data_IF_741120072544
#
_entry.id   IF_741120072544
#
_cell.length_a   1.000
_cell.length_b   1.000
_cell.length_c   1.000
_cell.angle_alpha   90.00
_cell.angle_beta   90.00
_cell.angle_gamma   90.00
#
_symmetry.space_group_name_H-M   'P 1'
#
loop_
_entity.id
_entity.type
_entity.pdbx_description
1 polymer ?
#
# COMPACT_ATOMS: atom_id res chain seq x y z
N UNK A 1 23.62 -36.65 51.48
CA UNK A 1 22.66 -35.29 51.64
C UNK A 1 23.64 -34.58 50.32
N UNK A 2 23.38 -34.50 49.18
CA UNK A 2 23.95 -33.63 48.18
C UNK A 2 23.39 -32.40 48.02
N UNK A 3 23.62 -31.08 47.89
CA UNK A 3 23.30 -30.02 47.98
C UNK A 3 22.80 -29.98 46.48
N UNK A 4 21.58 -29.41 46.14
CA UNK A 4 21.01 -28.85 45.02
C UNK A 4 21.86 -27.77 44.43
N UNK A 5 22.31 -27.78 43.27
CA UNK A 5 22.87 -26.82 42.50
C UNK A 5 21.73 -26.16 42.16
N UNK A 6 21.88 -24.69 42.36
CA UNK A 6 20.76 -23.55 41.61
C UNK A 6 21.51 -23.17 40.43
N UNK A 7 21.19 -23.63 38.95
CA UNK A 7 21.12 -23.34 38.25
C UNK A 7 20.86 -21.76 38.20
N UNK A 8 21.64 -20.33 37.83
CA UNK A 8 20.79 -19.39 37.64
C UNK A 8 20.29 -19.33 36.28
N UNK A 9 18.44 -19.05 36.54
CA UNK A 9 17.86 -18.81 35.17
C UNK A 9 18.49 -18.08 34.16
N UNK A 10 18.69 -18.33 33.08
CA UNK A 10 19.44 -17.32 31.65
C UNK A 10 18.02 -16.37 31.57
N UNK A 11 18.75 -15.11 32.31
CA UNK A 11 17.20 -14.09 32.03
C UNK A 11 17.98 -14.04 30.36
N UNK A 12 16.48 -14.13 29.97
CA UNK A 12 16.29 -13.82 28.54
C UNK A 12 17.02 -12.30 27.87
N UNK A 13 17.58 -12.48 27.30
CA UNK A 13 18.34 -11.28 27.05
C UNK A 13 17.10 -10.54 26.08
N UNK A 14 16.59 -9.17 26.56
CA UNK A 14 15.57 -8.68 26.00
C UNK A 14 16.44 -8.23 24.73
N UNK A 15 16.08 -8.52 23.31
CA UNK A 15 16.18 -8.07 22.09
C UNK A 15 16.06 -6.68 22.37
N UNK A 16 17.31 -5.91 21.67
CA UNK A 16 16.98 -4.91 21.64
C UNK A 16 15.47 -4.12 21.31
N UNK A 17 15.27 -3.11 21.40
CA UNK A 17 13.91 -2.16 20.76
C UNK A 17 14.87 -1.96 19.34
N UNK A 18 13.98 -2.26 18.11
CA UNK A 18 13.65 -2.02 16.95
C UNK A 18 14.03 -0.19 17.26
N UNK A 19 15.61 0.69 16.29
CA UNK A 19 15.16 2.07 16.53
C UNK A 19 14.21 2.46 15.48
N UNK A 20 14.01 4.21 15.90
CA UNK A 20 13.41 4.49 14.89
C UNK A 20 13.35 4.37 13.40
N UNK A 21 12.31 4.24 13.17
CA UNK A 21 12.12 3.01 11.54
C UNK A 21 12.77 4.72 10.60
N UNK A 22 13.62 4.22 9.58
CA UNK A 22 14.28 4.68 8.47
C UNK A 22 13.68 5.67 8.18
N UNK A 23 14.23 7.16 7.12
CA UNK A 23 12.91 7.63 6.47
C UNK A 23 12.57 6.66 5.24
N UNK A 24 13.15 6.07 4.54
CA UNK A 24 12.44 5.32 3.55
C UNK A 24 11.89 4.26 3.95
N UNK A 25 11.73 3.89 5.19
CA UNK A 25 10.13 2.99 5.64
C UNK A 25 8.92 4.32 5.75
N UNK A 26 9.44 5.25 7.09
CA UNK A 26 8.22 6.66 7.19
C UNK A 26 7.45 7.13 5.74
N UNK A 27 8.77 7.51 4.61
CA UNK A 27 8.27 7.81 3.34
C UNK A 27 7.10 6.52 2.64
N UNK A 28 7.77 5.21 2.49
CA UNK A 28 7.08 4.17 2.20
C UNK A 28 5.73 4.17 2.76
N UNK A 29 5.62 4.56 4.50
CA UNK A 29 4.17 4.44 5.34
C UNK A 29 3.61 5.79 4.87
N UNK A 30 3.99 7.16 4.45
CA UNK A 30 3.17 8.34 4.03
C UNK A 30 2.60 7.92 2.43
N UNK A 31 3.53 7.47 1.64
CA UNK A 31 2.95 6.71 0.35
C UNK A 31 1.89 6.10 0.26
N UNK A 32 1.82 4.95 1.16
CA UNK A 32 0.97 3.88 1.31
C UNK A 32 -0.66 4.49 1.75
N UNK A 33 -0.49 5.89 2.82
CA UNK A 33 -1.31 6.37 2.97
C UNK A 33 -1.79 7.46 2.17
N UNK A 34 -1.55 8.16 1.38
CA UNK A 34 -1.92 8.43 -0.12
C UNK A 34 -2.23 7.54 -1.12
N UNK A 35 -1.80 6.86 -1.25
CA UNK A 35 -2.40 5.57 -2.18
C UNK A 35 -3.96 5.11 -1.99
N UNK A 36 -4.14 5.02 -0.22
CA UNK A 36 -5.89 4.62 0.16
C UNK A 36 -6.37 5.58 0.05
N UNK A 37 -5.95 7.38 0.52
CA UNK A 37 -6.73 7.99 0.12
C UNK A 37 -7.22 8.30 -1.11
N UNK A 38 -5.98 8.29 -2.06
CA UNK A 38 -6.49 8.55 -3.55
C UNK A 38 -7.47 7.54 -3.94
N UNK A 39 -7.41 6.34 -3.52
CA UNK A 39 -8.24 4.98 -3.89
C UNK A 39 -9.67 5.57 -3.47
N UNK A 40 -9.76 5.88 -2.28
CA UNK A 40 -11.26 6.16 -1.64
C UNK A 40 -11.72 7.76 -2.38
N UNK A 41 -10.81 8.14 -2.62
CA UNK A 41 -11.06 9.54 -3.36
C UNK A 41 -12.01 9.06 -4.73
N UNK A 42 -10.91 8.12 -5.64
CA UNK A 42 -11.18 7.63 -6.90
C UNK A 42 -12.84 7.08 -6.84
N UNK A 43 -13.51 6.37 -5.30
CA UNK A 43 -14.51 5.07 -5.43
C UNK A 43 -15.21 6.38 -4.98
N UNK A 44 -15.27 7.45 -4.14
CA UNK A 44 -16.27 7.92 -3.63
C UNK A 44 -17.14 8.86 -5.31
N UNK A 45 -15.83 9.32 -6.11
CA UNK A 45 -16.05 10.37 -7.37
C UNK A 45 -16.79 9.02 -8.72
N UNK A 46 -16.43 7.50 -8.40
CA UNK A 46 -17.17 6.85 -8.99
C UNK A 46 -18.75 6.73 -9.04
N UNK A 47 -18.72 6.47 -6.97
CA UNK A 47 -20.01 6.21 -6.78
C UNK A 47 -20.83 7.54 -6.82
N UNK A 48 -20.85 8.92 -6.85
CA UNK A 48 -21.00 9.74 -6.71
C UNK A 48 -21.44 9.73 -8.28
N UNK A 49 -20.94 9.81 -9.33
CA UNK A 49 -21.16 10.10 -10.70
C UNK A 49 -22.46 8.61 -11.56
N UNK A 50 -22.04 7.52 -11.10
CA UNK A 50 -23.31 6.01 -11.00
C UNK A 50 -23.40 5.49 -9.86
N UNK A 51 -24.28 6.23 -9.08
CA UNK A 51 -24.63 5.28 -7.80
C UNK A 51 -25.19 3.55 -8.06
N UNK A 52 -25.58 3.16 -9.31
CA UNK A 52 -26.25 2.18 -9.14
C UNK A 52 -25.13 1.15 -9.68
N UNK A 53 -23.73 1.49 -10.20
CA UNK A 53 -22.68 0.88 -10.28
C UNK A 53 -21.91 0.75 -9.56
N UNK A 54 -21.89 1.82 -9.14
CA UNK A 54 -20.95 2.41 -7.57
C UNK A 54 -21.05 1.44 -6.00
N UNK A 55 -22.22 0.61 -6.14
CA UNK A 55 -22.50 0.19 -5.14
C UNK A 55 -23.10 -1.32 -5.19
N UNK A 56 -21.99 -1.87 -6.59
CA UNK A 56 -21.99 -3.49 -6.75
C UNK A 56 -20.71 -3.85 -5.66
N UNK A 57 -20.49 -4.97 -6.01
CA UNK A 57 -19.36 -5.98 -4.74
C UNK A 57 -18.01 -5.36 -5.28
N UNK A 58 -17.57 -4.56 -6.00
CA UNK A 58 -16.75 -4.18 -6.24
C UNK A 58 -16.43 -2.57 -5.54
N UNK A 59 -17.10 -2.15 -5.00
CA UNK A 59 -16.83 -0.74 -3.48
C UNK A 59 -17.00 -2.13 -2.57
N UNK A 60 -17.81 -3.34 -2.41
CA UNK A 60 -17.23 -3.81 -0.91
C UNK A 60 -15.76 -4.59 -0.77
N UNK A 61 -15.16 -4.85 -2.29
CA UNK A 61 -13.93 -4.96 -2.11
C UNK A 61 -13.01 -3.83 -1.67
N UNK A 62 -13.27 -3.18 -2.29
CA UNK A 62 -12.49 -1.88 -2.42
C UNK A 62 -12.26 -1.18 -0.75
N UNK A 63 -13.63 -1.07 0.08
CA UNK A 63 -14.05 -1.03 1.53
C UNK A 63 -13.12 -2.06 2.84
N UNK A 64 -13.08 -3.19 2.42
CA UNK A 64 -12.42 -4.36 2.97
C UNK A 64 -10.48 -3.58 2.14
N UNK A 65 -10.44 -4.03 1.27
CA UNK A 65 -8.81 -3.25 1.12
C UNK A 65 -8.62 -2.05 2.03
N UNK A 66 -8.91 -1.09 1.49
CA UNK A 66 -8.70 -0.02 2.52
C UNK A 66 -8.82 0.05 4.25
N UNK A 67 -9.85 -0.73 4.56
CA UNK A 67 -9.67 -0.66 5.81
C UNK A 67 -8.23 -1.83 6.26
N UNK A 68 -8.22 -2.99 6.09
CA UNK A 68 -6.94 -3.73 5.66
C UNK A 68 -5.67 -3.10 5.88
N UNK A 69 -5.73 -2.34 4.09
CA UNK A 69 -4.30 -1.97 4.26
C UNK A 69 -4.05 -0.89 5.56
N UNK A 70 -4.40 -0.21 5.82
CA UNK A 70 -3.86 1.08 6.58
C UNK A 70 -3.59 0.03 8.04
N UNK A 71 -4.13 -0.78 8.73
CA UNK A 71 -3.49 -1.66 10.20
C UNK A 71 -2.45 -2.04 9.19
N UNK A 72 -2.09 -3.24 7.91
CA UNK A 72 -0.69 -3.74 7.68
C UNK A 72 0.27 -2.56 7.53
N UNK A 73 0.16 -1.02 6.89
CA UNK A 73 0.95 -0.08 6.68
C UNK A 73 1.61 0.36 7.92
N UNK A 74 0.52 0.28 9.15
CA UNK A 74 0.88 0.69 10.63
C UNK A 74 2.06 -0.49 11.23
N UNK A 75 1.30 -2.00 11.08
CA UNK A 75 2.49 -3.09 11.03
C UNK A 75 4.04 -2.96 10.35
N UNK A 76 3.91 -2.57 9.17
CA UNK A 76 5.41 -2.15 8.30
C UNK A 76 5.62 -1.83 8.92
N UNK A 77 5.23 -0.04 9.47
CA UNK A 77 5.71 1.32 9.78
C UNK A 77 7.37 0.60 10.73
N UNK A 78 6.02 -0.33 11.81
CA UNK A 78 6.64 -1.15 13.24
C UNK A 78 7.35 -2.17 13.07
N UNK A 79 8.39 -2.09 11.69
CA UNK A 79 9.25 -3.37 11.34
C UNK A 79 8.79 -4.81 10.76
N UNK A 80 7.17 -5.19 10.86
CA UNK A 80 6.52 -6.31 10.28
C UNK A 80 7.31 -6.78 9.12
N UNK A 81 8.15 -7.88 8.84
CA UNK A 81 8.53 -8.18 7.20
C UNK A 81 7.23 -8.92 6.79
N UNK A 82 6.54 -9.19 6.99
CA UNK A 82 5.25 -10.03 6.21
C UNK A 82 4.55 -8.63 5.82
N UNK A 83 4.32 -8.00 6.73
CA UNK A 83 3.27 -6.66 6.47
C UNK A 83 3.74 -5.85 5.09
N UNK A 84 5.60 -5.48 4.76
CA UNK A 84 5.60 -5.40 4.10
C UNK A 84 5.59 -6.02 2.39
N UNK A 85 5.30 -7.37 2.61
CA UNK A 85 5.45 -8.21 1.81
C UNK A 85 3.85 -8.07 1.27
N UNK A 86 2.59 -8.17 2.24
CA UNK A 86 1.57 -8.05 1.87
C UNK A 86 1.14 -6.93 1.69
N UNK A 87 1.97 -5.85 1.47
CA UNK A 87 1.20 -4.80 1.04
C UNK A 87 2.30 -4.92 -0.66
N UNK A 88 3.31 -5.18 -0.82
CA UNK A 88 4.25 -5.41 -2.04
C UNK A 88 2.79 -6.26 -2.99
N UNK A 89 2.06 -6.99 -2.32
CA UNK A 89 2.15 -8.28 -3.41
C UNK A 89 -0.14 -7.60 -3.53
N UNK A 90 -0.34 -7.36 -2.14
CA UNK A 90 -1.79 -7.06 -2.42
C UNK A 90 -2.21 -5.61 -3.59
N UNK A 91 -1.46 -4.54 -2.96
CA UNK A 91 -1.57 -3.11 -3.16
C UNK A 91 -0.80 -2.60 -4.16
N UNK A 92 0.67 -3.17 -4.14
CA UNK A 92 1.69 -3.46 -5.01
C UNK A 92 1.95 -3.99 -6.85
N UNK A 93 1.17 -4.84 -6.76
CA UNK A 93 1.19 -5.99 -7.81
C UNK A 93 -0.62 -6.17 -8.32
N UNK A 94 -1.77 -6.32 -7.21
CA UNK A 94 -2.61 -6.52 -7.91
C UNK A 94 -3.68 -5.48 -7.62
N UNK A 95 -3.34 -4.04 -6.72
CA UNK A 95 -3.79 -3.02 -6.69
C UNK A 95 -2.95 -2.62 -8.26
N UNK A 96 -1.86 -2.40 -8.57
CA UNK A 96 -1.67 -1.49 -9.48
C UNK A 96 -2.28 -2.49 -10.85
N UNK A 97 -2.48 -3.99 -10.98
CA UNK A 97 -3.18 -4.25 -12.17
C UNK A 97 -4.50 -4.18 -12.47
N UNK A 98 -5.44 -3.79 -11.34
CA UNK A 98 -6.67 -3.34 -11.46
C UNK A 98 -6.67 -1.98 -11.71
N UNK A 99 -5.74 -0.96 -11.62
CA UNK A 99 -5.37 0.05 -11.99
C UNK A 99 -4.96 0.12 -13.50
N UNK A 100 -4.30 -0.52 -14.11
CA UNK A 100 -3.75 -0.51 -15.05
C UNK A 100 -4.67 -0.94 -16.48
N UNK A 101 -4.85 -2.45 -15.81
CA UNK A 101 -5.40 -3.33 -16.93
C UNK A 101 -6.97 -2.48 -17.78
N UNK A 102 -7.35 -1.80 -17.24
CA UNK A 102 -8.62 -1.31 -17.94
C UNK A 102 -7.90 0.34 -18.92
N UNK A 103 -6.82 1.09 -18.82
CA UNK A 103 -6.39 1.71 -19.35
C UNK A 103 -5.76 1.08 -20.66
N UNK A 104 -4.79 -0.07 -20.39
CA UNK A 104 -4.34 -0.54 -21.38
C UNK A 104 -4.71 -1.39 -22.32
N UNK A 105 -5.91 -1.95 -21.79
CA UNK A 105 -6.98 -2.57 -22.81
C UNK A 105 -7.03 -1.32 -23.39
N UNK A 106 -7.56 -0.23 -23.62
CA UNK A 106 -8.52 1.01 -24.13
C UNK A 106 -6.87 1.15 -25.34
N UNK A 107 -5.91 1.35 -24.66
CA UNK A 107 -4.66 1.55 -25.70
C UNK A 107 -4.47 0.52 -26.87
N UNK A 108 -4.58 -0.86 -26.38
CA UNK A 108 -4.59 -2.04 -27.32
C UNK A 108 -5.47 -2.01 -28.07
N UNK A 109 -6.64 -1.83 -27.92
CA UNK A 109 -7.55 -1.07 -28.94
C UNK A 109 -7.75 -0.29 -30.02
N UNK A 110 -6.65 0.60 -29.50
CA UNK A 110 -6.33 1.32 -30.67
C UNK A 110 -6.75 2.56 -30.27
N UNK A 111 -6.77 2.91 -28.92
CA UNK A 111 -7.22 4.34 -28.70
C UNK A 111 -6.10 5.36 -27.91
N UNK A 112 -6.37 6.63 -27.81
CA UNK A 112 -5.32 7.02 -27.75
C UNK A 112 -5.76 8.29 -26.71
N UNK A 113 -4.55 8.01 -25.65
CA UNK A 113 -4.64 9.13 -24.25
C UNK A 113 -4.70 10.44 -24.72
N UNK A 114 -4.49 11.01 -25.84
CA UNK A 114 -4.53 12.40 -26.01
C UNK A 114 -5.84 12.63 -26.69
N UNK A 115 -6.33 12.30 -27.36
CA UNK A 115 -8.17 11.40 -27.58
C UNK A 115 -9.00 12.01 -26.23
N UNK A 116 -8.41 10.97 -25.61
CA UNK A 116 -9.56 10.52 -24.24
C UNK A 116 -9.58 12.09 -23.54
N UNK A 117 -8.19 12.31 -22.89
CA UNK A 117 -8.06 13.43 -22.48
C UNK A 117 -8.48 14.82 -22.97
N UNK A 118 -8.63 14.87 -24.08
CA UNK A 118 -9.22 15.86 -24.98
C UNK A 118 -10.55 16.11 -24.64
N UNK A 119 -11.27 14.79 -24.70
CA UNK A 119 -12.92 14.80 -24.32
C UNK A 119 -12.97 14.95 -22.97
N UNK A 120 -11.95 14.44 -22.17
CA UNK A 120 -12.51 14.48 -20.60
C UNK A 120 -13.30 15.84 -20.26
N UNK A 121 -14.26 15.39 -19.46
CA UNK A 121 -14.88 16.59 -18.67
C UNK A 121 -13.86 16.93 -17.45
N UNK A 122 -14.35 17.92 -16.70
CA UNK A 122 -13.41 18.34 -15.53
C UNK A 122 -13.52 17.24 -14.39
N UNK A 123 -14.30 16.45 -14.56
CA UNK A 123 -14.60 15.28 -13.18
C UNK A 123 -13.34 14.20 -13.61
N UNK A 124 -13.58 13.50 -14.88
CA UNK A 124 -12.76 12.72 -15.72
C UNK A 124 -10.98 13.37 -15.47
N UNK A 125 -10.72 14.58 -15.82
CA UNK A 125 -9.84 14.87 -15.55
C UNK A 125 -8.99 14.75 -14.08
N UNK A 126 -9.79 15.09 -13.00
CA UNK A 126 -9.60 15.02 -11.52
C UNK A 126 -9.16 13.70 -11.44
N UNK A 127 -10.62 12.47 -12.12
CA UNK A 127 -9.93 10.93 -11.75
C UNK A 127 -8.77 10.79 -12.60
N UNK A 128 -8.63 11.28 -13.61
CA UNK A 128 -7.38 10.61 -14.01
C UNK A 128 -5.88 11.10 -13.48
N UNK A 129 -6.00 12.45 -12.70
CA UNK A 129 -4.83 13.55 -11.87
C UNK A 129 -4.83 12.27 -10.41
N UNK A 130 -5.96 11.97 -9.82
CA UNK A 130 -5.71 11.14 -8.74
C UNK A 130 -5.15 9.65 -9.34
N UNK A 131 -5.75 8.83 -10.20
CA UNK A 131 -5.18 7.56 -10.47
C UNK A 131 -3.83 7.46 -10.63
N UNK A 132 -2.93 8.88 -11.28
CA UNK A 132 -1.66 9.32 -11.68
C UNK A 132 -1.03 9.15 -10.74
N UNK A 133 -1.44 9.90 -9.29
CA UNK A 133 -1.09 10.06 -7.71
C UNK A 133 -1.27 8.57 -7.18
N UNK A 134 -2.08 8.09 -7.55
CA UNK A 134 -2.28 6.64 -6.66
C UNK A 134 -1.34 6.06 -6.93
N UNK A 135 -1.39 5.88 -8.38
CA UNK A 135 0.27 4.91 -9.20
C UNK A 135 1.39 5.12 -8.42
N UNK A 136 1.80 6.19 -8.71
CA UNK A 136 2.71 7.16 -8.41
C UNK A 136 3.43 6.85 -7.10
N UNK A 137 2.09 6.76 -6.27
CA UNK A 137 2.76 6.61 -4.39
C UNK A 137 2.92 5.29 -4.56
N UNK A 138 2.07 4.31 -4.98
CA UNK A 138 1.90 2.69 -5.09
C UNK A 138 3.74 2.57 -5.12
N UNK A 139 4.02 2.55 -6.41
CA UNK A 139 5.30 2.26 -7.21
C UNK A 139 6.54 2.92 -6.06
N UNK A 140 6.28 4.13 -6.19
CA UNK A 140 6.92 4.42 -4.90
C UNK A 140 7.40 4.03 -3.46
N UNK A 141 6.19 3.52 -2.77
CA UNK A 141 6.29 3.04 -1.84
C UNK A 141 6.99 1.79 -1.60
N UNK A 142 6.56 0.78 -2.72
CA UNK A 142 6.97 -0.46 -3.24
C UNK A 142 9.09 0.00 -3.34
N UNK A 143 9.39 0.90 -4.09
CA UNK A 143 10.60 0.82 -4.62
C UNK A 143 11.21 1.46 -2.68
N UNK A 144 10.76 1.96 -2.31
CA UNK A 144 11.23 2.34 -0.83
C UNK A 144 11.37 1.45 0.30
N UNK A 145 10.44 0.59 0.06
CA UNK A 145 10.36 -0.78 1.09
C UNK A 145 11.41 -1.72 0.71
N UNK A 146 11.90 -1.54 -0.40
CA UNK A 146 13.10 -2.72 -0.78
C UNK A 146 14.47 -1.61 -0.54
N UNK A 147 14.28 -0.63 -0.22
CA UNK A 147 15.73 -0.12 -0.35
C UNK A 147 16.47 -1.24 1.01
N UNK A 148 17.86 -0.47 0.84
CA UNK A 148 18.99 -1.49 1.88
C UNK A 148 18.38 -1.11 3.21
N UNK A 149 18.73 0.51 3.14
CA UNK A 149 18.47 0.76 4.59
C UNK A 149 17.12 0.34 5.45
N UNK A 150 15.67 -0.22 4.58
CA UNK A 150 14.45 -0.23 4.59
C UNK A 150 14.86 -1.76 4.94
N UNK A 151 15.28 -2.56 4.24
CA UNK A 151 15.90 -3.88 4.60
C UNK A 151 16.44 -4.56 5.55
N UNK A 152 17.63 -3.55 6.43
CA UNK A 152 18.38 -3.59 7.52
C UNK A 152 17.38 -3.69 8.50
N UNK A 153 16.45 -2.51 8.65
CA UNK A 153 15.32 -2.31 9.63
C UNK A 153 14.35 -3.64 9.72
N UNK A 154 14.10 -4.53 8.23
CA UNK A 154 13.41 -5.19 8.88
C UNK A 154 14.03 -6.29 9.38
N UNK A 155 14.99 -6.34 8.97
CA UNK A 155 15.98 -7.72 9.61
C UNK A 155 15.90 -7.70 11.18
N UNK A 156 16.45 -6.32 11.70
CA UNK A 156 16.09 -6.15 12.91
C UNK A 156 14.94 -6.43 13.68
N UNK A 157 14.29 -6.01 13.14
CA UNK A 157 12.75 -5.98 13.58
C UNK A 157 12.21 -7.51 13.98
N UNK A 158 11.74 -7.90 15.26
CA UNK A 158 11.22 -9.07 16.20
C UNK A 158 10.21 -9.76 15.20
#
# INVERSE_FOLDING_TARGET
>A
MMPATFLPARRAARRPAAGPPPAAVRAAFALWVTAVTAGAFETALMVGRDPAEGFGAGLAVRLVVFTAAVPVALRMRGGAGWARIALAIGLGVLGTASLVVEPLGYLLDGGSLADALSRADALERVFVGSRTVHLAAVLTAVVLMFRPAANAYFRKAP
#
